data_IF_010650671513
#
_entry.id   IF_010650671513
#
_cell.length_a   1.000
_cell.length_b   1.000
_cell.length_c   1.000
_cell.angle_alpha   90.00
_cell.angle_beta   90.00
_cell.angle_gamma   90.00
#
_symmetry.space_group_name_H-M   'P 1'
#
loop_
_entity.id
_entity.type
_entity.pdbx_description
1 polymer ?
#
# COMPACT_ATOMS: atom_id res chain seq x y z
N UNK A 1 -12.10 -8.56 13.94
CA UNK A 1 -11.75 -8.75 12.57
C UNK A 1 -12.41 -7.10 11.68
N UNK A 2 -11.96 -7.12 10.85
CA UNK A 2 -12.11 -5.76 9.85
C UNK A 2 -13.85 -6.04 9.44
N UNK A 3 -14.40 -7.27 9.31
CA UNK A 3 -15.87 -7.83 9.11
C UNK A 3 -16.40 -6.89 7.80
N UNK A 4 -14.82 -6.33 7.14
CA UNK A 4 -15.34 -6.55 5.64
C UNK A 4 -15.29 -7.49 4.35
N UNK A 5 -16.47 -7.43 3.46
CA UNK A 5 -16.42 -8.73 2.42
C UNK A 5 -15.21 -8.36 1.92
N UNK A 6 -14.39 -9.49 1.23
CA UNK A 6 -13.54 -9.46 0.19
C UNK A 6 -13.21 -8.81 -0.96
N UNK A 7 -14.37 -8.43 -1.24
CA UNK A 7 -14.36 -7.48 -2.97
C UNK A 7 -14.15 -6.19 -2.68
N UNK A 8 -14.60 -5.71 -1.29
CA UNK A 8 -14.16 -4.59 -1.19
C UNK A 8 -12.82 -4.29 -0.86
N UNK A 9 -12.10 -4.78 -0.88
CA UNK A 9 -10.40 -4.70 -0.99
C UNK A 9 -10.14 -4.78 -2.59
N UNK A 10 -9.51 -3.47 -3.36
CA UNK A 10 -9.33 -3.19 -4.62
C UNK A 10 -7.64 -3.01 -4.76
N UNK A 11 -6.77 -3.37 -3.58
CA UNK A 11 -5.52 -3.81 -3.79
C UNK A 11 -4.60 -4.86 -2.45
N UNK A 12 -4.01 -4.98 -3.04
CA UNK A 12 -3.21 -5.90 -1.89
C UNK A 12 -1.36 -5.55 -2.02
N UNK A 13 -1.31 -4.97 -1.09
CA UNK A 13 0.60 -5.13 -1.05
C UNK A 13 0.78 -6.35 -0.80
N UNK A 14 0.97 -7.20 -1.23
CA UNK A 14 1.80 -8.72 -1.06
C UNK A 14 3.01 -8.46 -0.11
N UNK A 15 3.14 -9.97 0.60
CA UNK A 15 4.61 -10.04 0.68
C UNK A 15 5.55 -10.45 -0.09
N UNK A 16 5.34 -10.92 -1.02
CA UNK A 16 5.87 -10.74 -2.50
C UNK A 16 7.46 -10.72 -2.79
N UNK A 17 8.20 -11.64 -2.49
CA UNK A 17 9.10 -11.99 -2.35
C UNK A 17 10.19 -12.22 -3.44
N UNK A 18 9.29 -12.45 -4.67
CA UNK A 18 10.20 -12.80 -5.72
C UNK A 18 10.60 -14.52 -5.91
N UNK A 19 10.27 -15.02 -5.30
CA UNK A 19 10.31 -16.79 -5.07
C UNK A 19 9.72 -17.40 -6.04
N UNK A 20 10.00 -18.41 -7.04
CA UNK A 20 9.55 -18.98 -7.76
C UNK A 20 8.20 -19.82 -7.15
N UNK A 21 8.41 -20.25 -5.98
CA UNK A 21 7.38 -20.88 -4.82
C UNK A 21 7.12 -19.79 -4.28
N UNK A 22 7.47 -19.12 -3.38
CA UNK A 22 6.41 -17.99 -2.08
C UNK A 22 5.51 -17.76 -3.09
N UNK A 23 6.07 -16.94 -3.87
CA UNK A 23 4.75 -16.07 -5.12
C UNK A 23 3.55 -17.07 -5.48
N UNK A 24 3.58 -17.69 -6.17
CA UNK A 24 2.86 -18.73 -6.21
C UNK A 24 1.84 -19.19 -5.06
N UNK A 25 2.51 -19.51 -3.46
CA UNK A 25 1.61 -19.83 -2.69
C UNK A 25 1.36 -18.73 -2.39
N UNK A 26 1.50 -17.67 -2.11
CA UNK A 26 0.76 -16.23 -2.06
C UNK A 26 -0.27 -16.27 -2.41
N UNK A 27 -0.67 -16.34 -3.87
CA UNK A 27 -1.79 -16.45 -4.36
C UNK A 27 -2.58 -17.14 -4.88
N UNK A 28 -1.99 -18.70 -4.82
CA UNK A 28 -2.97 -19.60 -4.48
C UNK A 28 -3.98 -19.16 -2.66
N UNK A 29 -3.32 -19.01 -1.88
CA UNK A 29 -3.66 -18.71 -0.67
C UNK A 29 -4.89 -17.50 -0.80
N UNK A 30 -4.36 -16.82 -1.20
CA UNK A 30 -4.85 -15.43 -1.25
C UNK A 30 -6.99 -15.94 -2.32
N UNK A 31 -6.57 -16.83 -3.16
CA UNK A 31 -7.73 -17.26 -3.79
C UNK A 31 -8.27 -18.17 -3.32
N UNK A 32 -8.18 -18.69 -2.32
CA UNK A 32 -9.09 -19.34 -1.28
C UNK A 32 -9.93 -18.62 -0.23
N UNK A 33 -9.30 -17.07 -0.57
CA UNK A 33 -10.19 -15.85 0.44
C UNK A 33 -10.95 -15.48 -0.73
N UNK A 34 -10.28 -14.74 -1.82
CA UNK A 34 -11.52 -13.84 -2.81
C UNK A 34 -11.46 -15.18 -3.97
N UNK A 35 -12.42 -15.78 -4.29
CA UNK A 35 -13.10 -16.46 -4.79
C UNK A 35 -13.40 -16.15 -6.01
N UNK A 36 -13.50 -16.39 -7.13
CA UNK A 36 -13.32 -15.66 -8.44
C UNK A 36 -15.00 -15.29 -8.40
N UNK A 37 -15.27 -14.25 -8.18
CA UNK A 37 -17.15 -13.71 -8.63
C UNK A 37 -16.87 -13.15 -9.71
N UNK A 38 -18.39 -13.14 -10.26
CA UNK A 38 -18.11 -12.86 -11.97
C UNK A 38 -18.37 -11.06 -11.52
N UNK A 39 -16.97 -10.83 -11.49
CA UNK A 39 -16.64 -9.05 -11.08
C UNK A 39 -15.52 -9.06 -12.26
N UNK A 40 -16.26 -7.96 -12.67
CA UNK A 40 -15.55 -7.29 -14.01
C UNK A 40 -14.25 -6.97 -14.29
N UNK A 41 -14.05 -6.76 -12.90
CA UNK A 41 -12.34 -5.95 -12.45
C UNK A 41 -11.63 -6.96 -11.55
N UNK A 42 -10.32 -7.12 -12.16
CA UNK A 42 -9.23 -8.01 -11.11
C UNK A 42 -8.79 -7.13 -9.82
N UNK A 43 -8.81 -7.81 -8.78
CA UNK A 43 -8.23 -6.95 -7.37
C UNK A 43 -6.55 -7.04 -8.15
N UNK A 44 -5.84 -5.25 -8.02
CA UNK A 44 -4.97 -5.08 -8.30
C UNK A 44 -3.69 -5.91 -6.69
N UNK A 45 -2.55 -6.45 -7.30
CA UNK A 45 -1.62 -6.82 -6.16
C UNK A 45 -0.30 -6.05 -6.88
N UNK A 46 0.53 -5.94 -5.60
CA UNK A 46 1.63 -5.85 -5.79
C UNK A 46 2.69 -5.68 -4.55
N UNK A 47 4.08 -5.30 -4.46
CA UNK A 47 5.04 -5.24 -3.91
C UNK A 47 5.91 -4.48 -4.11
N UNK A 48 6.03 -3.67 -2.76
CA UNK A 48 7.21 -2.27 -2.33
C UNK A 48 8.84 -3.60 -2.40
N UNK A 49 8.54 -4.48 -2.48
CA UNK A 49 10.39 -4.76 -2.76
C UNK A 49 11.07 -5.35 -4.13
N UNK A 50 10.03 -4.93 -4.99
CA UNK A 50 10.44 -4.62 -6.54
C UNK A 50 10.83 -3.00 -6.39
N UNK A 51 10.86 -2.55 -5.35
CA UNK A 51 11.54 -0.86 -5.36
C UNK A 51 12.73 -0.55 -4.69
N UNK A 52 12.71 -1.93 -3.49
CA UNK A 52 13.63 -1.48 -2.60
C UNK A 52 14.22 -2.30 -2.02
N UNK A 53 14.09 -3.80 -2.36
CA UNK A 53 14.40 -5.34 -1.81
C UNK A 53 13.74 -5.34 -0.76
N UNK A 54 13.97 -6.81 0.26
CA UNK A 54 14.01 -7.12 1.03
C UNK A 54 14.15 -6.74 2.63
N UNK A 55 13.31 -5.63 3.06
CA UNK A 55 13.86 -4.76 4.09
C UNK A 55 13.96 -5.96 5.53
N UNK A 56 13.50 -7.24 5.69
CA UNK A 56 13.81 -7.86 6.63
C UNK A 56 12.40 -7.03 7.64
N UNK A 57 12.98 -7.12 8.88
CA UNK A 57 12.03 -6.88 10.03
C UNK A 57 11.24 -5.37 9.42
N UNK A 58 11.77 -4.49 8.85
CA UNK A 58 11.36 -3.54 8.33
C UNK A 58 9.81 -3.38 6.71
N UNK A 59 9.97 -4.90 6.70
CA UNK A 59 9.63 -4.73 5.05
C UNK A 59 7.78 -5.02 5.38
N UNK A 60 7.40 -5.18 6.64
CA UNK A 60 6.05 -4.71 7.00
C UNK A 60 5.53 -3.52 7.25
N UNK A 61 6.04 -2.79 7.56
CA UNK A 61 6.05 -1.41 8.02
C UNK A 61 6.08 -0.39 6.89
N UNK A 62 7.23 -0.80 5.92
CA UNK A 62 7.24 -0.01 4.45
C UNK A 62 6.44 -0.42 4.08
N UNK A 63 5.94 -1.36 3.82
CA UNK A 63 4.22 -1.88 2.80
C UNK A 63 3.17 -0.62 3.48
N UNK A 64 2.92 -0.85 4.74
CA UNK A 64 2.10 0.08 5.39
C UNK A 64 2.36 1.57 5.08
N UNK A 65 3.82 1.69 4.94
CA UNK A 65 3.76 3.19 4.62
C UNK A 65 3.55 3.27 2.70
N UNK A 66 3.62 2.51 2.11
CA UNK A 66 3.51 2.88 0.52
C UNK A 66 1.76 2.70 0.48
N UNK A 67 1.18 1.54 1.34
CA UNK A 67 -0.20 1.62 1.16
C UNK A 67 -1.03 3.23 1.84
N UNK A 68 -0.23 3.38 2.81
CA UNK A 68 -0.86 5.04 3.54
C UNK A 68 -0.92 5.79 2.65
N UNK A 69 0.39 5.67 2.01
CA UNK A 69 0.61 7.01 0.62
C UNK A 69 -0.05 6.88 -0.12
N UNK A 70 -0.60 5.59 -0.86
CA UNK A 70 -1.40 5.67 -2.06
C UNK A 70 -2.77 5.57 -2.06
N UNK A 71 -3.21 4.97 -0.93
CA UNK A 71 -4.62 6.18 0.25
C UNK A 71 -4.64 7.76 -0.05
N UNK A 72 -3.46 8.27 0.58
CA UNK A 72 -3.52 9.60 0.52
C UNK A 72 -3.78 10.11 -0.71
N UNK A 73 -2.77 9.95 -1.45
CA UNK A 73 -2.48 10.79 -2.91
C UNK A 73 -3.37 9.85 -3.99
N UNK A 74 -4.60 9.00 -3.91
CA UNK A 74 -5.35 8.09 -4.47
C UNK A 74 -4.37 7.76 -5.85
N UNK A 75 -3.31 7.07 -5.70
CA UNK A 75 -2.51 7.27 -6.28
C UNK A 75 -1.60 5.29 -6.57
N UNK A 76 -1.54 4.49 -6.93
CA UNK A 76 -0.86 3.50 -7.09
C UNK A 76 0.32 3.37 -8.10
N UNK A 77 1.07 3.11 -7.48
CA UNK A 77 2.58 3.24 -7.57
C UNK A 77 2.79 1.43 -8.73
N UNK A 78 3.64 1.12 -9.48
CA UNK A 78 3.51 0.29 -10.24
C UNK A 78 4.76 -0.84 -9.67
N UNK A 79 4.03 -1.76 -9.65
CA UNK A 79 5.11 -2.67 -8.97
C UNK A 79 6.47 -3.31 -10.54
N UNK A 80 7.61 -2.91 -9.96
CA UNK A 80 8.73 -3.51 -11.11
C UNK A 80 8.66 -4.83 -11.46
N UNK A 81 10.06 -4.75 -12.45
CA UNK A 81 10.90 -6.20 -12.94
C UNK A 81 9.11 -7.45 -12.75
N UNK A 82 8.20 -6.83 -13.43
CA UNK A 82 6.81 -7.97 -13.64
C UNK A 82 6.23 -7.73 -14.67
N UNK A 83 6.89 -7.14 -16.19
CA UNK A 83 6.60 -7.65 -17.28
C UNK A 83 5.69 -8.72 -18.01
N UNK A 84 6.38 -9.84 -17.55
CA UNK A 84 6.12 -11.31 -17.69
C UNK A 84 5.78 -11.75 -16.43
N UNK A 85 4.94 -11.93 -15.33
CA UNK A 85 4.26 -12.26 -14.61
C UNK A 85 4.29 -13.97 -14.62
N UNK A 86 4.77 -14.67 -13.18
CA UNK A 86 4.70 -15.83 -13.10
C UNK A 86 4.02 -16.64 -14.26
N UNK A 87 4.31 -17.67 -15.05
CA UNK A 87 3.87 -18.93 -15.33
C UNK A 87 3.30 -20.09 -14.46
N UNK A 88 3.48 -19.56 -12.94
CA UNK A 88 3.67 -20.74 -12.46
C UNK A 88 2.05 -20.55 -11.69
N UNK A 89 0.79 -18.80 -11.99
CA UNK A 89 0.25 -18.67 -11.45
C UNK A 89 -1.17 -18.57 -12.81
N UNK A 90 -1.69 -19.63 -12.67
CA UNK A 90 -3.63 -19.49 -13.59
C UNK A 90 -3.92 -17.98 -13.50
N UNK A 91 -3.40 -16.98 -13.58
CA UNK A 91 -3.65 -16.02 -14.14
C UNK A 91 -5.50 -15.79 -14.51
N UNK A 92 -5.64 -16.39 -15.57
CA UNK A 92 -6.84 -16.28 -16.27
C UNK A 92 -7.84 -16.48 -15.28
N UNK A 93 -7.78 -17.76 -14.13
CA UNK A 93 -8.51 -18.22 -13.60
C UNK A 93 -8.69 -17.20 -11.83
N UNK A 94 -7.94 -16.58 -11.74
CA UNK A 94 -7.63 -15.58 -10.67
C UNK A 94 -8.36 -14.56 -10.31
N UNK A 95 -8.75 -13.90 -9.66
CA UNK A 95 -9.47 -12.66 -9.73
C UNK A 95 -8.62 -11.24 -9.31
N UNK A 96 -6.70 -11.89 -9.53
CA UNK A 96 -6.08 -11.20 -8.96
C UNK A 96 -5.05 -10.57 -10.11
N UNK A 97 -4.92 -9.34 -10.62
CA UNK A 97 -3.84 -8.86 -11.31
C UNK A 97 -2.59 -8.56 -11.08
N UNK A 98 -1.08 -7.99 -11.35
CA UNK A 98 0.02 -7.29 -10.94
C UNK A 98 -0.48 -6.31 -11.38
N UNK A 99 -0.38 -5.44 -10.25
CA UNK A 99 -0.02 -3.53 -11.20
C UNK A 99 1.00 -3.25 -11.57
N UNK A 100 1.06 -2.88 -12.80
CA UNK A 100 2.48 -2.79 -13.98
C UNK A 100 2.27 -1.63 -14.54
N UNK A 101 1.36 -0.67 -13.32
CA UNK A 101 1.66 0.93 -13.84
C UNK A 101 1.56 1.91 -13.11
N UNK A 102 1.75 2.77 -13.45
CA UNK A 102 1.48 3.82 -12.42
C UNK A 102 0.59 4.45 -12.71
N UNK A 103 -0.95 5.11 -11.72
CA UNK A 103 -1.81 5.37 -12.23
C UNK A 103 -2.68 5.89 -11.00
N UNK A 104 -3.42 6.60 -11.15
CA UNK A 104 -4.55 6.90 -10.09
C UNK A 104 -4.93 5.59 -10.22
N UNK A 105 -5.67 5.53 -8.30
CA UNK A 105 -6.23 4.14 -8.33
C UNK A 105 -7.77 4.25 -8.23
N UNK A 106 -8.47 3.97 -8.54
CA UNK A 106 -9.66 4.26 -9.61
C UNK A 106 -10.35 2.90 -8.81
N UNK A 107 -11.74 3.48 -7.83
CA UNK A 107 -12.48 2.84 -7.16
C UNK A 107 -14.30 3.10 -7.62
N UNK A 108 -13.99 3.97 -8.50
CA UNK A 108 -15.67 4.05 -8.59
C UNK A 108 -17.00 4.86 -8.02
N UNK A 109 -16.26 5.23 -7.34
CA UNK A 109 -16.68 6.00 -5.90
C UNK A 109 -16.78 5.35 -4.51
N UNK A 110 -16.00 4.16 -4.75
CA UNK A 110 -16.32 2.93 -3.69
C UNK A 110 -15.12 3.30 -2.25
N UNK A 111 -15.01 3.10 -1.30
CA UNK A 111 -14.05 3.33 -0.31
C UNK A 111 -12.62 2.74 -0.57
N UNK A 112 -11.35 3.30 -0.54
CA UNK A 112 -10.37 2.97 -1.11
C UNK A 112 -10.19 1.89 -0.02
N UNK A 113 -10.05 0.13 0.16
CA UNK A 113 -9.67 -0.28 1.08
C UNK A 113 -8.31 -1.28 0.35
N UNK A 114 -7.64 -1.65 1.21
CA UNK A 114 -6.16 -2.71 1.00
C UNK A 114 -6.03 -3.38 1.84
N UNK A 115 -5.29 -4.95 1.36
CA UNK A 115 -4.29 -5.72 1.83
C UNK A 115 -2.95 -5.45 2.19
N UNK A 116 -2.52 -5.64 3.55
CA UNK A 116 -0.65 -5.85 3.72
C UNK A 116 -0.50 -6.72 4.21
N UNK A 117 0.43 -7.87 3.26
CA UNK A 117 0.87 -9.03 3.74
C UNK A 117 2.07 -9.04 4.28
N UNK A 118 2.43 -9.50 5.53
CA UNK A 118 3.62 -9.85 5.51
C UNK A 118 3.60 -11.31 5.96
N UNK A 119 5.13 -12.14 5.78
CA UNK A 119 5.26 -13.97 6.12
C UNK A 119 6.22 -14.05 6.49
N UNK A 120 6.52 -13.99 8.04
CA UNK A 120 8.19 -14.37 8.18
C UNK A 120 8.64 -15.50 8.28
N UNK A 121 9.90 -15.66 7.86
CA UNK A 121 10.49 -17.37 8.03
C UNK A 121 10.15 -18.10 8.80
N UNK A 122 9.82 -18.09 9.97
CA UNK A 122 9.56 -18.70 11.26
C UNK A 122 8.19 -19.14 11.42
N UNK A 123 7.65 -18.47 10.10
CA UNK A 123 6.61 -19.04 9.72
C UNK A 123 4.92 -18.21 10.73
N UNK A 124 5.95 -16.87 11.54
CA UNK A 124 4.86 -16.01 11.97
C UNK A 124 4.59 -15.30 10.80
N UNK A 125 2.69 -14.88 10.46
CA UNK A 125 2.24 -14.29 9.65
C UNK A 125 1.34 -12.94 10.09
N UNK A 126 1.71 -12.11 9.37
CA UNK A 126 0.67 -11.01 9.67
C UNK A 126 -0.18 -10.80 8.25
N UNK A 127 -1.54 -10.38 8.32
CA UNK A 127 -2.15 -9.00 7.47
C UNK A 127 -2.62 -7.88 8.27
N UNK A 128 -2.85 -6.64 7.52
CA UNK A 128 -3.45 -5.65 8.25
C UNK A 128 -4.51 -5.45 6.44
N UNK A 129 -5.58 -4.54 7.41
CA UNK A 129 -6.59 -3.90 6.64
C UNK A 129 -6.21 -2.29 6.62
N UNK A 130 -6.28 -1.67 5.15
CA UNK A 130 -6.49 -0.21 5.79
C UNK A 130 -7.63 0.30 4.72
N UNK A 131 -8.09 1.03 5.04
CA UNK A 131 -9.21 1.71 4.35
C UNK A 131 -8.87 3.65 4.57
N UNK A 132 -8.97 3.94 3.55
CA UNK A 132 -9.53 5.69 3.21
C UNK A 132 -9.58 6.76 4.49
N UNK A 133 -9.05 7.38 4.54
CA UNK A 133 -9.43 8.15 5.46
C UNK A 133 -11.00 8.82 5.14
N UNK A 134 -11.86 9.42 6.11
CA UNK A 134 -13.08 10.01 5.84
C UNK A 134 -12.14 11.47 5.42
N UNK A 135 -12.86 12.02 4.60
CA UNK A 135 -12.53 13.83 4.20
C UNK A 135 -12.64 14.60 5.70
N UNK A 136 -11.42 15.19 5.68
CA UNK A 136 -11.52 16.17 6.95
C UNK A 136 -12.20 17.47 6.98
N UNK A 137 -13.23 17.67 7.56
CA UNK A 137 -13.30 19.39 7.64
C UNK A 137 -12.71 20.16 7.44
N UNK A 138 -13.07 20.93 6.96
CA UNK A 138 -11.59 22.00 6.79
C UNK A 138 -11.98 23.15 7.26
N UNK A 139 -11.78 23.73 8.35
CA UNK A 139 -11.86 24.92 9.33
C UNK A 139 -11.60 26.22 8.41
N UNK A 140 -12.55 26.91 8.61
CA UNK A 140 -12.36 28.13 8.19
C UNK A 140 -10.86 29.02 8.29
N UNK A 141 -10.19 29.93 7.47
CA UNK A 141 -9.18 29.76 7.46
C UNK A 141 -9.01 31.64 7.84
N UNK A 142 -8.40 31.52 9.09
CA UNK A 142 -8.27 32.75 10.03
C UNK A 142 -7.31 33.70 9.54
N UNK A 143 -7.62 35.02 8.53
CA UNK A 143 -6.28 35.77 8.52
C UNK A 143 -5.76 36.50 9.26
N UNK A 144 -5.10 36.37 9.72
CA UNK A 144 -4.71 36.89 11.31
C UNK A 144 -3.17 36.93 11.19
N UNK A 145 -2.24 37.71 11.89
CA UNK A 145 -1.23 37.60 12.20
C UNK A 145 -0.70 36.52 13.44
N UNK A 146 -0.18 35.76 12.70
CA UNK A 146 0.06 34.50 13.64
C UNK A 146 1.54 34.44 13.62
N UNK A 147 1.85 33.99 15.33
CA UNK A 147 2.78 33.36 15.77
C UNK A 147 3.14 31.80 15.82
N UNK A 148 4.50 32.01 14.54
CA UNK A 148 5.15 29.78 14.69
C UNK A 148 5.89 29.85 15.48
N UNK A 149 5.63 29.37 16.60
CA UNK A 149 6.77 29.30 17.74
C UNK A 149 7.79 27.64 17.30
N UNK A 150 8.97 28.08 16.93
CA UNK A 150 9.70 26.94 16.86
C UNK A 150 10.76 26.76 18.10
N UNK A 151 10.89 25.23 18.29
CA UNK A 151 11.87 24.97 19.18
C UNK A 151 12.79 23.88 18.69
N UNK A 152 13.80 23.66 19.14
CA UNK A 152 14.88 22.64 18.94
C UNK A 152 15.77 22.29 20.10
N UNK A 153 16.26 21.35 20.08
CA UNK A 153 16.91 20.13 21.21
C UNK A 153 18.33 21.20 20.91
N UNK A 154 18.79 21.85 19.74
CA UNK A 154 20.06 23.18 20.29
C UNK A 154 19.94 23.59 19.21
N UNK A 155 20.76 25.03 18.59
CA UNK A 155 20.88 25.75 18.08
C UNK A 155 21.38 25.56 16.30
N UNK A 156 21.75 24.33 16.32
CA UNK A 156 22.06 24.27 15.08
C UNK A 156 20.99 23.00 14.30
N UNK A 157 19.76 22.35 15.44
CA UNK A 157 19.14 21.58 14.87
C UNK A 157 18.08 22.82 14.59
N UNK A 158 17.89 23.82 15.28
CA UNK A 158 17.01 25.15 15.13
C UNK A 158 17.22 25.79 14.05
N UNK A 159 18.42 26.08 13.28
CA UNK A 159 18.60 26.52 11.88
C UNK A 159 18.46 25.44 11.23
N UNK A 160 18.71 24.16 11.09
CA UNK A 160 18.25 23.39 10.10
C UNK A 160 16.90 23.28 9.73
N UNK A 161 15.63 23.14 10.78
CA UNK A 161 14.78 23.06 10.73
C UNK A 161 13.99 24.67 10.07
N UNK A 162 14.37 25.42 10.62
CA UNK A 162 14.17 27.19 9.62
C UNK A 162 14.64 26.90 8.31
N UNK A 163 15.58 26.05 8.22
CA UNK A 163 15.69 26.18 6.26
C UNK A 163 14.71 25.38 5.72
N UNK A 164 14.68 23.94 6.51
CA UNK A 164 13.96 22.94 5.73
C UNK A 164 12.41 23.41 5.59
N UNK A 165 11.64 24.73 6.63
CA UNK A 165 10.66 24.82 6.04
C UNK A 165 10.26 26.13 5.56
N UNK A 166 11.41 26.75 5.04
CA UNK A 166 11.73 28.22 4.32
C UNK A 166 12.06 27.30 2.31
N UNK A 167 12.32 25.95 2.64
CA UNK A 167 11.93 25.44 1.35
C UNK A 167 10.95 24.57 0.70
N UNK A 168 10.10 25.08 1.65
CA UNK A 168 8.71 24.24 1.58
C UNK A 168 7.47 24.81 1.10
#
# INVERSE_FOLDING_TARGET
>A
MAELPPFDISYIETHGTGTQLGDPVEISTLSRVFTPENTKQKIKIGSLKSNLGHLNTASGVAGLIKVSLALKNNLLPQTLHCEQPSKKIEWDKNCFAVNNENGQWQTEGQAHFAGVSSFGIGGTNAHMILGEAPEACVSPQINLPAVWPMSAKSKSALRALRCDLLET
#
